data_IF_122260794641
#
_entry.id   IF_122260794641
#
_cell.length_a   1.000
_cell.length_b   1.000
_cell.length_c   1.000
_cell.angle_alpha   90.00
_cell.angle_beta   90.00
_cell.angle_gamma   90.00
#
_symmetry.space_group_name_H-M   'P 1'
#
loop_
_entity.id
_entity.type
_entity.pdbx_description
1 polymer ?
#
# COMPACT_ATOMS: atom_id res chain seq x y z
N UNK A 1 -38.59 -7.66 -2.58
CA UNK A 1 -37.42 -8.62 -1.95
C UNK A 1 -36.06 -7.66 -3.13
N UNK A 2 -35.21 -6.66 -1.91
CA UNK A 2 -34.27 -5.59 -1.98
C UNK A 2 -33.17 -6.46 -2.80
N UNK A 3 -32.78 -7.80 -3.14
CA UNK A 3 -31.57 -7.99 -3.40
C UNK A 3 -31.81 -7.98 -5.33
N UNK A 4 -31.98 -7.44 -5.78
CA UNK A 4 -32.17 -7.23 -7.39
C UNK A 4 -31.22 -6.54 -7.69
N UNK A 5 -29.99 -6.62 -8.23
CA UNK A 5 -29.18 -5.92 -9.08
C UNK A 5 -29.49 -5.52 -10.14
N UNK A 6 -28.72 -5.02 -11.31
CA UNK A 6 -29.49 -4.23 -12.57
C UNK A 6 -29.93 -6.12 -13.16
N UNK A 7 -30.84 -5.08 -14.34
CA UNK A 7 -31.35 -6.63 -15.25
C UNK A 7 -30.48 -6.86 -16.22
N UNK A 8 -30.26 -8.34 -16.29
CA UNK A 8 -29.45 -9.50 -16.70
C UNK A 8 -28.01 -10.06 -15.44
N UNK A 9 -28.02 -9.33 -14.69
CA UNK A 9 -27.48 -9.74 -13.98
C UNK A 9 -27.75 -10.97 -12.39
N UNK A 10 -27.70 -12.37 -12.27
CA UNK A 10 -27.76 -13.04 -11.64
C UNK A 10 -27.42 -12.48 -9.91
N UNK A 11 -28.52 -13.18 -9.02
CA UNK A 11 -28.40 -12.67 -7.93
C UNK A 11 -27.23 -13.25 -7.13
N UNK A 12 -26.61 -14.58 -7.91
CA UNK A 12 -25.59 -15.24 -6.68
C UNK A 12 -24.45 -14.73 -7.95
N UNK A 13 -24.42 -14.49 -8.91
CA UNK A 13 -22.95 -14.40 -9.32
C UNK A 13 -22.45 -12.61 -8.42
N UNK A 14 -23.31 -11.90 -8.11
CA UNK A 14 -23.51 -10.61 -7.69
C UNK A 14 -22.57 -10.83 -5.78
N UNK A 15 -23.66 -11.77 -5.94
CA UNK A 15 -23.22 -12.52 -3.84
C UNK A 15 -21.52 -13.00 -4.25
N UNK A 16 -21.44 -14.21 -5.12
CA UNK A 16 -20.02 -14.36 -4.94
C UNK A 16 -19.25 -13.23 -5.35
N UNK A 17 -19.18 -12.09 -6.16
CA UNK A 17 -18.04 -11.17 -6.12
C UNK A 17 -18.15 -10.43 -4.50
N UNK A 18 -19.55 -10.02 -4.04
CA UNK A 18 -19.34 -9.56 -3.03
C UNK A 18 -18.62 -10.18 -1.63
N UNK A 19 -18.91 -11.23 -1.60
CA UNK A 19 -18.00 -12.49 -0.62
C UNK A 19 -16.85 -12.59 -1.06
N UNK A 20 -16.57 -12.44 -2.61
CA UNK A 20 -14.67 -12.46 -2.56
C UNK A 20 -13.83 -11.18 -2.59
N UNK A 21 -14.58 -9.79 -2.28
CA UNK A 21 -14.25 -8.26 -1.93
C UNK A 21 -14.16 -8.47 -0.65
N UNK A 22 -15.07 -9.01 -0.17
CA UNK A 22 -14.72 -9.12 1.75
C UNK A 22 -13.91 -10.10 1.87
N UNK A 23 -13.75 -11.45 1.20
CA UNK A 23 -12.59 -11.80 1.80
C UNK A 23 -11.31 -11.34 1.95
N UNK A 24 -10.74 -10.71 0.10
CA UNK A 24 -9.85 -10.05 0.47
C UNK A 24 -9.95 -8.72 1.06
N UNK A 25 -10.81 -8.16 1.70
CA UNK A 25 -10.51 -6.53 2.66
C UNK A 25 -10.91 -7.22 4.02
N UNK A 26 -11.17 -7.83 4.42
CA UNK A 26 -11.59 -8.55 5.74
C UNK A 26 -12.09 -9.54 6.25
N UNK A 27 -11.87 -10.26 5.18
CA UNK A 27 -11.51 -11.87 5.37
C UNK A 27 -10.71 -12.59 5.81
N UNK A 28 -9.98 -14.28 5.30
CA UNK A 28 -8.72 -14.87 5.45
C UNK A 28 -7.80 -14.38 4.70
N UNK A 29 -8.34 -14.14 2.73
CA UNK A 29 -7.40 -13.38 2.62
C UNK A 29 -7.06 -11.61 2.25
N UNK A 30 -7.72 -10.97 3.21
CA UNK A 30 -7.03 -9.87 4.19
C UNK A 30 -5.70 -9.80 4.63
N UNK A 31 -5.37 -11.19 5.79
CA UNK A 31 -4.07 -11.04 6.57
C UNK A 31 -3.07 -11.26 5.53
N UNK A 32 -2.89 -11.90 4.43
CA UNK A 32 -1.75 -12.03 3.11
C UNK A 32 -2.39 -10.59 2.48
N UNK A 33 -3.10 -9.98 2.00
CA UNK A 33 -2.89 -8.94 1.31
C UNK A 33 -3.13 -7.37 2.12
N UNK A 34 -3.53 -7.71 3.14
CA UNK A 34 -3.06 -6.29 3.73
C UNK A 34 -2.21 -6.30 5.14
N UNK A 35 -1.85 -7.36 6.20
CA UNK A 35 -1.19 -7.48 7.26
C UNK A 35 0.08 -8.15 6.49
N UNK A 36 0.13 -9.08 5.47
CA UNK A 36 1.20 -9.56 5.24
C UNK A 36 2.56 -8.33 4.21
N UNK A 37 1.56 -8.17 3.65
CA UNK A 37 1.89 -6.73 2.45
C UNK A 37 2.63 -5.62 3.78
N UNK A 38 1.64 -5.12 4.65
CA UNK A 38 2.49 -4.16 5.65
C UNK A 38 3.74 -5.02 6.74
N UNK A 39 3.64 -6.05 7.02
CA UNK A 39 4.85 -6.40 7.94
C UNK A 39 5.72 -7.54 7.06
N UNK A 40 5.43 -8.00 5.91
CA UNK A 40 6.39 -8.87 5.36
C UNK A 40 7.72 -8.09 4.69
N UNK A 41 8.85 -8.80 4.79
CA UNK A 41 9.98 -8.63 5.47
C UNK A 41 10.36 -7.34 5.86
N UNK A 42 9.38 -7.21 6.68
CA UNK A 42 9.81 -5.74 8.03
C UNK A 42 8.39 -4.87 7.51
N UNK A 43 8.76 -3.79 9.16
CA UNK A 43 7.83 -2.80 9.49
C UNK A 43 7.89 -1.72 8.40
N UNK A 44 7.24 -1.21 8.31
CA UNK A 44 7.68 0.10 7.22
C UNK A 44 8.52 1.06 7.84
N UNK A 45 8.33 1.02 9.20
CA UNK A 45 9.78 1.83 9.99
C UNK A 45 11.20 1.12 9.89
N UNK A 46 11.13 0.01 9.80
CA UNK A 46 12.31 -0.72 9.26
C UNK A 46 12.96 -0.63 7.81
N UNK A 47 12.41 -0.35 6.59
CA UNK A 47 12.22 0.31 5.71
C UNK A 47 12.82 1.57 5.97
N UNK A 48 12.36 2.52 6.42
CA UNK A 48 12.41 4.10 6.51
C UNK A 48 13.90 4.32 7.08
N UNK A 49 14.17 3.43 8.02
CA UNK A 49 15.39 3.35 9.20
C UNK A 49 16.56 3.01 7.72
N UNK A 50 16.35 1.62 6.94
CA UNK A 50 17.22 1.10 5.92
C UNK A 50 17.40 2.26 5.25
N UNK A 51 16.18 3.04 4.61
CA UNK A 51 16.50 3.92 3.17
C UNK A 51 17.39 5.33 4.09
N UNK A 52 16.95 5.22 5.13
CA UNK A 52 18.13 6.95 5.42
C UNK A 52 19.38 6.60 5.74
N UNK A 53 19.48 4.92 6.30
CA UNK A 53 20.90 4.77 6.40
C UNK A 53 21.78 4.95 5.01
N UNK A 54 21.14 4.28 3.98
CA UNK A 54 22.17 4.74 2.70
C UNK A 54 21.25 5.53 1.82
N UNK A 55 21.03 6.61 2.43
CA UNK A 55 20.35 7.99 1.47
C UNK A 55 21.57 8.61 1.48
N UNK A 56 22.00 9.10 0.51
CA UNK A 56 23.25 9.79 0.94
C UNK A 56 22.94 11.83 0.91
N UNK A 57 22.81 11.84 2.37
CA UNK A 57 22.08 12.97 2.70
C UNK A 57 23.49 14.10 2.42
N UNK A 58 24.30 13.88 3.10
CA UNK A 58 25.75 15.11 2.38
C UNK A 58 25.71 15.48 1.63
N UNK A 59 25.57 14.55 0.18
CA UNK A 59 26.05 14.78 -1.22
C UNK A 59 24.66 15.60 -1.48
N UNK A 60 23.30 15.07 -1.02
CA UNK A 60 22.19 16.19 -1.49
C UNK A 60 22.35 17.48 -0.74
N UNK A 61 23.04 17.63 0.53
CA UNK A 61 23.15 19.08 0.95
C UNK A 61 23.77 19.61 0.38
N UNK A 62 25.12 19.08 -0.68
CA UNK A 62 26.12 20.23 -0.59
C UNK A 62 25.53 20.13 -2.42
N UNK A 63 24.87 19.53 -2.88
CA UNK A 63 24.02 19.79 -4.68
C UNK A 63 22.84 20.79 -4.19
N UNK A 64 22.03 21.01 -2.74
CA UNK A 64 21.49 22.06 -2.74
C UNK A 64 22.10 23.37 -2.13
N UNK A 65 23.45 23.53 -1.73
CA UNK A 65 23.94 24.63 -1.52
C UNK A 65 24.23 25.26 -2.93
N UNK A 66 24.89 24.68 -3.63
CA UNK A 66 25.70 24.54 -5.01
C UNK A 66 24.52 25.05 -6.01
N UNK A 67 23.54 24.98 -5.98
CA UNK A 67 22.34 25.37 -6.25
C UNK A 67 21.81 26.60 -5.95
N UNK A 68 21.81 26.72 -4.62
CA UNK A 68 21.36 27.89 -3.94
C UNK A 68 22.62 29.21 -3.88
N UNK A 69 23.86 28.60 -4.52
CA UNK A 69 24.58 29.53 -4.64
C UNK A 69 25.12 30.15 -3.61
N UNK A 70 25.19 29.18 -2.53
CA UNK A 70 25.47 29.70 -0.62
C UNK A 70 27.14 28.51 -1.35
N UNK A 71 28.02 29.71 -0.88
CA UNK A 71 29.41 29.23 -0.52
C UNK A 71 29.77 29.33 0.73
N UNK A 72 30.04 28.10 1.49
CA UNK A 72 30.88 27.79 2.76
C UNK A 72 31.98 26.93 2.17
#
# INVERSE_FOLDING_TARGET
MPNRGKKGVTVENRRRVLRLIENMTMGRNAVGYLSESLHGAGSPQAQRVLIQRLFDLENKKRLAKHLAGIVE
#
